data_IF_877205101796
#
_entry.id   IF_877205101796
#
_cell.length_a   1.000
_cell.length_b   1.000
_cell.length_c   1.000
_cell.angle_alpha   90.00
_cell.angle_beta   90.00
_cell.angle_gamma   90.00
#
_symmetry.space_group_name_H-M   'P 1'
#
loop_
_entity.id
_entity.type
_entity.pdbx_description
1 polymer ?
#
# COMPACT_ATOMS: atom_id res chain seq x y z
N UNK A 1 17.55 -5.43 -2.06
CA UNK A 1 16.20 -5.98 -1.34
C UNK A 1 15.08 -4.89 -2.08
N UNK A 2 13.60 -5.34 -2.13
CA UNK A 2 12.72 -4.59 -2.37
C UNK A 2 11.97 -3.35 -1.31
N UNK A 3 11.52 -2.09 -1.79
CA UNK A 3 11.08 -1.25 -0.91
C UNK A 3 9.97 -1.13 -1.24
N UNK A 4 8.74 -0.15 -0.58
CA UNK A 4 7.76 0.23 -0.87
C UNK A 4 7.43 1.75 -0.47
N UNK A 5 7.70 2.64 -1.08
CA UNK A 5 6.69 4.17 -0.91
C UNK A 5 5.26 4.13 -0.05
N UNK A 6 5.57 4.02 0.74
CA UNK A 6 4.19 4.00 2.15
C UNK A 6 3.78 5.79 2.66
N UNK A 7 3.12 5.88 2.82
CA UNK A 7 2.50 7.42 3.52
C UNK A 7 3.85 8.39 3.98
N UNK A 8 4.62 8.76 2.93
CA UNK A 8 5.29 9.74 2.97
C UNK A 8 7.20 8.83 3.00
N UNK A 9 7.30 7.58 3.34
CA UNK A 9 8.18 6.79 3.71
C UNK A 9 8.64 5.81 2.59
N UNK A 10 10.44 5.41 2.43
CA UNK A 10 10.18 4.01 1.89
C UNK A 10 10.35 3.16 3.03
N UNK A 11 9.57 1.76 3.13
CA UNK A 11 9.28 0.72 3.78
C UNK A 11 10.01 -0.51 3.36
N UNK A 12 10.87 -1.79 4.10
CA UNK A 12 10.55 -2.53 3.52
C UNK A 12 9.42 -3.45 2.68
N UNK A 13 9.73 -4.32 1.78
CA UNK A 13 8.57 -4.67 0.96
C UNK A 13 7.66 -6.01 2.21
N UNK A 14 8.00 -6.66 2.81
CA UNK A 14 7.49 -7.49 3.87
C UNK A 14 6.55 -6.46 5.12
N UNK A 15 6.87 -4.98 5.32
CA UNK A 15 6.81 -4.22 6.55
C UNK A 15 5.75 -3.55 5.80
N UNK A 16 5.71 -3.33 4.87
CA UNK A 16 4.65 -2.45 3.49
C UNK A 16 3.08 -3.11 4.18
N UNK A 17 2.23 -3.00 4.93
CA UNK A 17 1.26 -3.42 5.44
C UNK A 17 0.26 -2.83 5.63
N UNK A 18 -1.05 -3.22 5.31
CA UNK A 18 -2.47 -2.38 5.43
C UNK A 18 -3.09 -3.14 6.60
N UNK A 19 -4.20 -2.19 7.30
CA UNK A 19 -5.01 -2.39 8.16
C UNK A 19 -6.43 -3.92 7.82
N UNK A 20 -6.29 -4.78 8.27
CA UNK A 20 -7.22 -5.58 7.84
C UNK A 20 -8.63 -5.08 7.71
N UNK A 21 -8.86 -3.85 8.78
CA UNK A 21 -9.99 -2.87 8.79
C UNK A 21 -10.27 -1.68 7.61
N UNK A 22 -9.21 -1.59 6.57
CA UNK A 22 -9.03 -1.06 5.89
C UNK A 22 -10.38 -0.91 5.09
N UNK A 23 -10.96 0.08 4.58
CA UNK A 23 -12.18 0.80 3.38
C UNK A 23 -11.62 0.35 2.06
N UNK A 24 -10.51 0.15 1.73
CA UNK A 24 -10.34 -0.06 0.31
C UNK A 24 -9.53 -1.33 0.90
N UNK A 25 -9.60 -1.99 1.48
CA UNK A 25 -9.48 -2.94 1.51
C UNK A 25 -10.68 -4.13 1.32
N UNK A 26 -11.14 -4.11 2.51
CA UNK A 26 -12.67 -4.59 2.74
C UNK A 26 -13.33 -3.89 2.11
N UNK A 27 -13.78 -3.18 0.94
CA UNK A 27 -14.66 -2.48 0.08
C UNK A 27 -14.40 -2.20 -1.31
N UNK A 28 -12.91 -2.42 -1.07
CA UNK A 28 -12.82 -1.66 -2.35
C UNK A 28 -12.66 -0.15 -2.62
N UNK A 29 -12.66 0.56 -1.65
CA UNK A 29 -12.69 1.76 -2.04
C UNK A 29 -11.27 2.42 -1.78
N UNK A 30 -10.90 2.51 -3.21
CA UNK A 30 -10.11 3.20 -3.55
C UNK A 30 -9.55 3.64 -4.87
N UNK A 31 -8.48 4.33 -5.46
CA UNK A 31 -7.98 4.44 -6.74
C UNK A 31 -6.53 4.09 -6.80
N UNK A 32 -6.69 3.42 -8.13
CA UNK A 32 -4.86 3.24 -8.05
C UNK A 32 -3.94 3.92 -9.88
N UNK A 33 -2.85 3.71 -9.74
CA UNK A 33 -2.58 4.16 -11.40
C UNK A 33 -1.29 3.13 -11.51
N UNK A 34 -0.86 2.97 -13.09
CA UNK A 34 0.37 2.27 -13.12
C UNK A 34 1.03 3.05 -13.99
N UNK A 35 2.55 3.21 -13.84
CA UNK A 35 3.28 3.69 -14.72
C UNK A 35 3.89 2.88 -15.46
N UNK A 36 4.08 3.96 -17.10
CA UNK A 36 5.21 3.40 -18.09
C UNK A 36 5.96 3.31 -18.17
#
# INVERSE_FOLDING_TARGET
>A
MLDAWLDGSFVPMPEARISAFDAGFQHGMGLFETMA
#
